data_IF_045389271706
#
_entry.id   IF_045389271706
#
_cell.length_a   1.000
_cell.length_b   1.000
_cell.length_c   1.000
_cell.angle_alpha   90.00
_cell.angle_beta   90.00
_cell.angle_gamma   90.00
#
_symmetry.space_group_name_H-M   'P 1'
#
loop_
_entity.id
_entity.type
_entity.pdbx_description
1 polymer ?
#
# COMPACT_ATOMS: atom_id res chain seq x y z
N UNK A 1 -34.85 38.01 34.88
CA UNK A 1 -34.54 36.28 34.45
C UNK A 1 -34.27 36.46 32.33
N UNK A 2 -32.80 36.14 32.60
CA UNK A 2 -32.31 36.25 31.33
C UNK A 2 -32.21 34.99 30.78
N UNK A 3 -33.36 34.54 29.59
CA UNK A 3 -33.11 32.67 28.77
C UNK A 3 -31.43 33.43 27.99
N UNK A 4 -30.67 32.39 28.63
CA UNK A 4 -29.88 31.86 27.61
C UNK A 4 -30.22 31.33 26.41
N UNK A 5 -30.25 31.56 25.08
CA UNK A 5 -30.56 30.81 23.87
C UNK A 5 -29.19 29.88 23.81
N UNK A 6 -29.29 28.17 23.97
CA UNK A 6 -28.69 27.12 23.84
C UNK A 6 -28.75 26.94 22.46
N UNK A 7 -27.63 27.39 21.87
CA UNK A 7 -27.70 27.68 20.66
C UNK A 7 -26.88 25.72 20.00
N UNK A 8 -27.98 24.94 20.12
CA UNK A 8 -27.55 23.81 19.91
C UNK A 8 -26.97 23.47 18.42
N UNK A 9 -25.56 23.77 18.04
CA UNK A 9 -25.22 23.52 17.14
C UNK A 9 -24.77 22.22 17.16
N UNK A 10 -25.65 21.24 16.65
CA UNK A 10 -25.82 20.31 16.23
C UNK A 10 -24.88 20.56 14.82
N UNK A 11 -23.63 20.58 14.91
CA UNK A 11 -22.59 20.27 13.96
C UNK A 11 -22.84 18.85 13.09
N UNK A 12 -22.96 18.87 12.12
CA UNK A 12 -22.70 17.65 11.39
C UNK A 12 -21.13 17.40 11.69
N UNK A 13 -20.72 16.27 12.12
CA UNK A 13 -19.60 15.88 12.56
C UNK A 13 -19.13 15.05 11.20
N UNK A 14 -18.16 15.21 11.00
CA UNK A 14 -17.28 14.27 10.00
C UNK A 14 -17.65 13.09 10.35
N UNK A 15 -17.95 11.86 9.32
CA UNK A 15 -18.11 10.57 9.45
C UNK A 15 -16.10 10.24 9.32
N UNK A 16 -15.84 10.05 10.73
CA UNK A 16 -14.27 9.58 10.74
C UNK A 16 -14.31 7.95 10.68
N UNK A 17 -14.99 7.44 10.86
CA UNK A 17 -15.10 6.23 10.49
C UNK A 17 -13.69 5.10 9.25
N UNK A 18 -12.41 4.86 9.73
CA UNK A 18 -12.11 4.42 8.22
C UNK A 18 -13.20 3.14 7.89
N UNK A 19 -13.24 2.80 6.43
CA UNK A 19 -14.06 2.19 5.53
C UNK A 19 -13.15 1.70 4.41
N UNK A 20 -12.38 2.46 4.31
CA UNK A 20 -11.33 1.59 3.02
C UNK A 20 -9.99 1.84 3.60
N UNK A 21 -8.86 0.84 2.82
CA UNK A 21 -7.33 0.94 2.90
C UNK A 21 -6.79 1.03 2.00
N UNK A 22 -5.87 1.51 1.51
CA UNK A 22 -4.82 1.25 0.74
C UNK A 22 -3.23 1.53 1.23
N UNK A 23 -2.52 0.62 0.33
CA UNK A 23 -1.18 -0.18 1.21
C UNK A 23 -0.11 -0.11 0.17
N UNK A 24 0.17 1.07 -0.30
CA UNK A 24 1.54 1.06 -0.96
C UNK A 24 3.02 0.74 -0.40
N UNK A 25 3.45 0.13 -1.40
CA UNK A 25 4.74 -0.51 -0.78
C UNK A 25 6.11 0.24 -1.18
N UNK A 26 7.38 0.33 -0.09
CA UNK A 26 8.14 0.82 -1.05
C UNK A 26 9.25 -0.37 -0.71
N UNK A 27 10.49 -0.61 -1.67
CA UNK A 27 10.90 -1.80 -1.11
C UNK A 27 12.21 -1.42 -1.88
N UNK A 28 13.51 -1.54 -1.04
CA UNK A 28 14.97 -1.37 -1.87
C UNK A 28 15.48 -3.06 -1.57
N UNK A 29 15.93 -3.31 -2.77
CA UNK A 29 16.43 -5.00 -2.60
C UNK A 29 18.16 -4.51 -2.80
N UNK A 30 18.40 -5.51 -2.11
CA UNK A 30 20.02 -5.73 -1.28
C UNK A 30 20.55 -6.79 -2.56
N UNK A 31 21.96 -6.72 -2.39
CA UNK A 31 22.97 -6.98 -3.13
C UNK A 31 23.20 -8.87 -3.20
N UNK A 32 22.27 -9.37 -1.44
CA UNK A 32 22.08 -10.59 -1.54
C UNK A 32 21.08 -11.29 -1.94
N UNK A 33 19.89 -10.04 -2.29
CA UNK A 33 18.82 -10.61 -2.77
C UNK A 33 18.03 -10.47 -1.68
N UNK A 34 18.16 -9.89 -0.34
CA UNK A 34 17.49 -9.76 0.56
C UNK A 34 16.87 -8.44 0.15
N UNK A 35 15.73 -8.05 0.95
CA UNK A 35 15.07 -6.50 0.64
C UNK A 35 14.70 -6.00 1.71
N UNK A 36 14.71 -4.30 1.69
CA UNK A 36 14.57 -3.88 3.05
C UNK A 36 13.34 -2.84 2.83
N UNK A 37 12.06 -2.18 3.22
CA UNK A 37 11.64 -0.96 3.11
C UNK A 37 10.61 -0.55 4.25
N UNK A 38 9.49 -0.38 3.50
CA UNK A 38 8.28 -0.27 4.16
C UNK A 38 6.57 -0.16 3.90
N UNK A 39 5.65 -0.52 3.68
CA UNK A 39 4.25 -0.84 3.47
C UNK A 39 3.50 0.41 4.91
N UNK A 40 2.72 1.39 3.84
CA UNK A 40 2.14 2.28 4.63
C UNK A 40 0.39 1.91 4.10
N UNK A 41 0.03 1.80 5.52
CA UNK A 41 -1.41 1.64 5.22
C UNK A 41 -2.30 2.84 5.11
N UNK A 42 -2.44 3.44 4.03
CA UNK A 42 -3.75 4.83 4.24
C UNK A 42 -5.01 4.60 4.63
N UNK A 43 -5.59 5.17 5.35
CA UNK A 43 -6.79 5.05 5.77
C UNK A 43 -7.72 5.65 5.68
N UNK A 44 -9.47 5.73 4.78
CA UNK A 44 -9.72 6.73 4.36
C UNK A 44 -11.59 6.53 4.91
N UNK A 45 -12.14 7.09 4.90
CA UNK A 45 -13.73 7.60 5.49
C UNK A 45 -14.47 6.86 3.94
N UNK A 46 -15.71 6.93 4.48
CA UNK A 46 -16.95 6.11 3.62
C UNK A 46 -17.09 7.02 2.59
N UNK A 47 -16.67 8.12 2.37
CA UNK A 47 -16.96 8.73 1.55
C UNK A 47 -16.23 9.06 0.07
N UNK A 48 -15.39 8.14 0.34
CA UNK A 48 -13.97 8.13 -0.30
C UNK A 48 -14.26 7.21 -1.39
N UNK A 49 -15.19 6.30 -2.02
CA UNK A 49 -15.87 5.78 -3.22
C UNK A 49 -16.45 6.17 -3.59
N UNK A 50 -17.23 7.38 -3.56
CA UNK A 50 -18.47 8.48 -3.92
C UNK A 50 -17.44 9.45 -4.94
N UNK A 51 -15.73 9.94 -4.01
CA UNK A 51 -15.07 10.78 -4.84
C UNK A 51 -13.71 10.77 -4.76
N UNK A 52 -13.09 10.05 -5.26
CA UNK A 52 -11.52 9.32 -5.08
C UNK A 52 -11.20 10.67 -5.01
N UNK A 53 -11.35 11.53 -6.23
CA UNK A 53 -10.14 12.85 -5.99
C UNK A 53 -10.43 13.81 -4.57
N UNK A 54 -11.19 13.84 -4.23
CA UNK A 54 -11.75 14.28 -2.63
C UNK A 54 -10.93 13.71 -1.64
N UNK A 55 -9.80 14.55 -1.43
CA UNK A 55 -9.31 13.66 -0.23
C UNK A 55 -9.75 13.51 1.03
N UNK A 56 -10.53 12.42 1.41
CA UNK A 56 -10.98 11.86 2.64
C UNK A 56 -10.01 10.33 3.76
N UNK A 57 -8.78 11.14 3.11
CA UNK A 57 -8.40 10.60 4.04
C UNK A 57 -7.75 10.76 5.38
N UNK A 58 -7.60 9.84 6.39
CA UNK A 58 -7.74 10.11 7.57
C UNK A 58 -6.49 10.35 8.55
N UNK A 59 -6.05 9.36 8.16
CA UNK A 59 -4.67 8.25 9.00
C UNK A 59 -3.85 7.30 7.98
N UNK A 60 -2.44 7.15 8.72
CA UNK A 60 -2.14 6.05 7.81
C UNK A 60 -0.83 5.18 9.12
N UNK A 61 -0.84 4.06 8.81
CA UNK A 61 -0.17 3.35 9.71
C UNK A 61 1.60 2.58 8.30
N UNK A 62 2.20 3.20 9.23
CA UNK A 62 3.55 2.36 8.64
C UNK A 62 4.28 1.59 9.12
N UNK A 63 4.36 0.22 8.45
CA UNK A 63 5.28 -0.89 8.94
C UNK A 63 6.40 -0.95 7.85
N UNK A 64 7.48 -1.63 8.95
CA UNK A 64 8.87 -2.03 8.41
C UNK A 64 8.56 -2.93 7.94
N UNK A 65 9.26 -3.68 6.52
CA UNK A 65 9.36 -4.15 6.00
C UNK A 65 10.98 -5.25 6.03
N UNK A 66 11.19 -6.31 6.15
CA UNK A 66 12.28 -7.23 5.86
C UNK A 66 12.24 -8.46 5.10
N UNK A 67 13.14 -8.64 4.19
CA UNK A 67 12.54 -9.47 3.04
C UNK A 67 14.02 -10.39 2.82
N UNK A 68 13.70 -11.61 2.79
CA UNK A 68 14.19 -13.09 2.67
C UNK A 68 14.06 -13.04 1.04
N UNK A 69 15.26 -13.53 -0.11
CA UNK A 69 15.03 -14.33 -0.84
C UNK A 69 13.74 -15.41 -1.11
N UNK A 70 12.53 -15.76 -1.81
CA UNK A 70 11.22 -16.41 -1.66
C UNK A 70 10.96 -16.88 -2.92
N UNK A 71 10.82 -17.74 -2.88
CA UNK A 71 9.95 -18.67 -4.20
C UNK A 71 8.94 -17.95 -4.48
N UNK A 72 8.58 -17.48 -5.29
CA UNK A 72 7.39 -16.97 -6.71
C UNK A 72 6.21 -18.05 -7.10
N UNK A 73 5.42 -19.06 -6.02
CA UNK A 73 4.60 -19.91 -6.65
C UNK A 73 3.28 -19.77 -7.65
N UNK A 74 3.30 -18.15 -7.84
CA UNK A 74 2.25 -17.54 -8.27
C UNK A 74 2.44 -17.20 -9.93
N UNK A 75 2.44 -18.57 -10.14
CA UNK A 75 2.57 -19.71 -12.32
C UNK A 75 1.39 -18.42 -12.92
N UNK A 76 1.76 -18.09 -13.90
CA UNK A 76 3.19 -18.31 -14.88
C UNK A 76 3.91 -17.15 -14.69
N UNK A 77 3.77 -15.86 -13.92
CA UNK A 77 3.90 -14.43 -14.24
C UNK A 77 4.85 -13.68 -13.29
N UNK A 78 5.60 -14.60 -12.60
CA UNK A 78 6.08 -14.09 -11.13
C UNK A 78 7.43 -14.26 -10.97
N UNK A 79 8.47 -13.39 -11.32
CA UNK A 79 9.89 -13.41 -11.73
C UNK A 79 10.94 -13.15 -10.65
N UNK A 80 10.68 -12.16 -9.39
CA UNK A 80 11.10 -12.10 -8.27
C UNK A 80 10.16 -12.03 -6.90
N UNK A 81 10.61 -12.39 -5.76
CA UNK A 81 9.71 -12.59 -4.68
C UNK A 81 10.36 -12.50 -3.69
N UNK A 82 10.28 -11.82 -2.45
CA UNK A 82 10.09 -11.87 -1.52
C UNK A 82 9.39 -12.49 0.03
N UNK A 83 9.73 -12.92 0.96
CA UNK A 83 9.00 -13.78 2.07
C UNK A 83 9.73 -12.50 3.38
N UNK A 84 8.65 -11.91 3.85
CA UNK A 84 8.33 -10.53 4.59
C UNK A 84 8.53 -11.15 6.11
N UNK A 85 9.18 -10.26 6.58
CA UNK A 85 9.20 -10.01 8.23
C UNK A 85 8.59 -8.38 8.49
N UNK A 86 7.97 -8.33 9.53
CA UNK A 86 6.90 -6.86 9.28
C UNK A 86 7.10 -6.37 11.19
N UNK A 87 7.45 -5.50 10.92
CA UNK A 87 7.60 -4.78 12.35
C UNK A 87 6.37 -3.53 12.19
N UNK A 88 5.61 -3.37 13.43
CA UNK A 88 4.58 -1.87 13.28
C UNK A 88 5.48 -0.53 13.61
N UNK A 89 6.08 0.16 12.82
CA UNK A 89 7.06 1.63 13.16
C UNK A 89 5.69 2.22 14.08
N UNK A 90 5.34 3.20 13.17
CA UNK A 90 4.46 4.42 13.68
C UNK A 90 2.90 4.23 12.76
N UNK A 91 1.87 5.23 13.11
CA UNK A 91 0.67 5.46 13.26
C UNK A 91 0.25 6.55 13.68
N UNK A 92 -0.87 7.56 12.64
CA UNK A 92 -1.20 8.94 12.90
C UNK A 92 -3.04 8.44 13.83
N UNK A 93 -3.18 6.86 13.59
CA UNK A 93 -4.90 6.40 13.56
C UNK A 93 -4.89 6.76 15.12
N UNK A 94 -4.39 7.21 15.88
CA UNK A 94 -4.55 7.45 17.45
C UNK A 94 -6.17 7.54 17.99
N UNK A 95 -6.68 6.17 18.01
CA UNK A 95 -7.81 6.31 18.45
C UNK A 95 -9.50 5.95 16.92
N UNK A 96 -8.48 5.90 15.79
CA UNK A 96 -9.64 5.67 14.77
C UNK A 96 -9.27 4.19 14.51
N UNK A 97 -7.93 3.60 14.63
CA UNK A 97 -7.40 2.21 14.69
C UNK A 97 -6.72 1.76 15.65
N UNK A 98 -6.58 0.50 15.79
CA UNK A 98 -6.36 -0.31 16.84
C UNK A 98 -4.58 -0.42 16.57
N UNK A 99 -3.65 -0.60 16.97
CA UNK A 99 -2.17 -0.22 16.73
C UNK A 99 -2.13 -2.01 16.31
N UNK A 100 -2.81 -2.82 17.21
CA UNK A 100 -2.32 -4.17 17.12
C UNK A 100 -3.29 -4.62 15.96
N UNK A 101 -3.94 -4.24 15.16
CA UNK A 101 -4.87 -4.79 13.88
C UNK A 101 -4.05 -5.97 13.13
N UNK A 102 -4.21 -7.07 13.30
CA UNK A 102 -3.62 -7.89 12.28
C UNK A 102 -3.84 -7.81 10.85
N UNK A 103 -4.83 -6.39 10.41
CA UNK A 103 -4.52 -6.32 9.00
C UNK A 103 -3.17 -6.06 8.39
N UNK A 104 -2.33 -4.62 9.78
CA UNK A 104 -1.31 -4.23 9.04
C UNK A 104 -0.32 -4.83 9.48
N UNK A 105 -0.19 -6.16 9.91
CA UNK A 105 0.92 -7.21 9.70
C UNK A 105 0.63 -7.95 8.82
N UNK A 106 -0.32 -8.23 8.24
CA UNK A 106 -1.17 -9.68 7.31
C UNK A 106 0.08 -9.48 6.20
N UNK A 107 0.60 -8.76 5.28
CA UNK A 107 1.45 -9.09 4.40
C UNK A 107 2.50 -10.21 4.51
N UNK A 108 2.46 -11.06 3.97
CA UNK A 108 3.55 -12.09 4.41
C UNK A 108 4.39 -12.68 3.27
N UNK A 109 4.14 -12.23 1.90
CA UNK A 109 4.83 -12.08 0.43
C UNK A 109 4.38 -11.43 -0.31
N UNK A 110 5.74 -10.65 -1.07
CA UNK A 110 5.55 -9.86 -2.11
C UNK A 110 6.61 -10.05 -3.70
N UNK A 111 5.72 -10.17 -4.34
CA UNK A 111 6.45 -10.49 -5.80
C UNK A 111 6.49 -9.63 -7.02
N UNK A 112 7.29 -9.42 -7.82
CA UNK A 112 7.60 -8.89 -9.53
C UNK A 112 7.29 -9.58 -10.42
N UNK A 113 6.11 -9.72 -11.05
CA UNK A 113 6.09 -10.57 -12.22
C UNK A 113 6.83 -9.96 -13.43
N UNK A 114 6.07 -10.40 -14.64
CA UNK A 114 6.44 -9.78 -16.43
C UNK A 114 5.88 -8.31 -16.27
N UNK A 115 5.60 -7.54 -16.86
CA UNK A 115 5.33 -6.60 -17.81
C UNK A 115 4.10 -6.06 -17.57
N UNK A 116 3.51 -5.44 -16.33
CA UNK A 116 2.02 -4.79 -16.44
C UNK A 116 1.39 -5.01 -17.94
N UNK A 117 0.39 -5.14 -18.02
CA UNK A 117 -0.70 -5.08 -19.39
C UNK A 117 -1.55 -4.03 -19.43
N UNK A 118 -1.28 -3.18 -20.38
CA UNK A 118 -2.73 -2.45 -20.23
C UNK A 118 -2.06 -0.94 -20.96
N UNK A 119 -3.01 -0.02 -21.27
CA UNK A 119 -2.76 1.13 -22.39
C UNK A 119 -2.93 2.40 -20.29
N UNK A 120 -3.41 1.97 -19.50
CA UNK A 120 -3.72 2.66 -18.28
C UNK A 120 -2.69 2.34 -17.35
N UNK A 121 -1.50 1.87 -17.84
CA UNK A 121 -0.39 1.30 -16.22
C UNK A 121 0.50 2.58 -16.57
N UNK A 122 0.51 3.14 -14.68
CA UNK A 122 1.77 3.88 -15.03
C UNK A 122 3.12 3.74 -15.39
N UNK A 123 3.84 4.44 -15.92
CA UNK A 123 4.89 4.40 -16.76
C UNK A 123 5.15 3.33 -17.95
N UNK A 124 4.22 3.00 -19.18
CA UNK A 124 4.43 1.90 -19.73
C UNK A 124 5.62 1.34 -20.33
N UNK A 125 5.89 0.23 -20.01
CA UNK A 125 7.07 -0.34 -20.40
C UNK A 125 8.39 -1.04 -19.36
N UNK A 126 8.04 -0.21 -18.02
CA UNK A 126 8.78 0.21 -16.74
C UNK A 126 8.12 -0.44 -15.88
N UNK A 127 6.98 -0.34 -16.13
CA UNK A 127 6.10 -1.49 -14.91
C UNK A 127 5.99 -2.90 -14.88
N UNK A 128 6.03 -3.23 -13.93
CA UNK A 128 5.59 -5.00 -13.44
C UNK A 128 4.79 -5.30 -12.86
N UNK A 129 3.89 -6.28 -12.94
CA UNK A 129 2.66 -6.90 -12.36
C UNK A 129 3.26 -7.04 -10.81
N UNK A 130 2.68 -6.46 -9.86
CA UNK A 130 2.83 -6.18 -8.42
C UNK A 130 2.16 -7.49 -8.13
N UNK A 131 2.60 -8.55 -6.98
CA UNK A 131 2.02 -9.37 -6.77
C UNK A 131 2.45 -9.57 -5.24
N UNK A 132 0.79 -9.65 -4.48
CA UNK A 132 1.20 -10.22 -2.84
C UNK A 132 0.51 -11.12 -2.48
N UNK A 133 0.92 -11.72 -1.16
CA UNK A 133 0.04 -12.60 -0.29
C UNK A 133 -0.07 -12.09 0.98
N UNK A 134 -1.40 -12.02 1.29
CA UNK A 134 -1.56 -11.77 2.49
C UNK A 134 -1.59 -12.70 3.47
N UNK A 135 -1.56 -14.30 3.32
CA UNK A 135 -1.77 -15.32 4.20
C UNK A 135 -2.75 -16.73 3.58
N UNK A 136 -3.45 -16.00 2.28
CA UNK A 136 -4.86 -16.71 1.62
C UNK A 136 -3.98 -17.21 0.04
N UNK A 137 -2.60 -16.73 -0.24
CA UNK A 137 -2.05 -16.96 -1.13
C UNK A 137 -1.77 -16.16 -2.16
N UNK A 138 -1.29 -15.97 -3.03
CA UNK A 138 -0.54 -15.12 -4.41
C UNK A 138 -1.65 -14.34 -4.97
N UNK A 139 -1.91 -12.97 -5.16
CA UNK A 139 -2.88 -12.30 -5.72
C UNK A 139 -2.48 -11.31 -7.01
N UNK A 140 -2.75 -10.64 -7.48
CA UNK A 140 -2.67 -9.88 -8.03
C UNK A 140 -2.92 -8.22 -8.07
N UNK A 141 -1.99 -7.84 -7.03
CA UNK A 141 -2.05 -6.84 -5.80
C UNK A 141 -1.97 -4.90 -6.80
N UNK A 142 -0.98 -4.91 -7.56
CA UNK A 142 -0.97 -3.93 -7.88
C UNK A 142 0.05 -3.73 -9.30
N UNK A 143 0.59 -2.42 -9.07
CA UNK A 143 1.93 -1.93 -9.92
C UNK A 143 3.24 -2.06 -9.50
N UNK A 144 3.96 -2.27 -9.92
CA UNK A 144 5.80 -1.80 -9.52
C UNK A 144 6.26 -1.27 -10.67
N UNK A 145 6.87 -0.39 -10.16
CA UNK A 145 7.99 0.53 -10.79
C UNK A 145 9.34 0.85 -10.11
N UNK A 146 9.97 1.46 -11.04
CA UNK A 146 11.24 2.13 -10.29
C UNK A 146 11.19 3.40 -9.61
N UNK A 147 11.64 3.66 -8.72
CA UNK A 147 11.35 4.77 -7.71
C UNK A 147 11.75 6.10 -8.48
N UNK A 148 12.95 5.76 -9.02
CA UNK A 148 13.61 7.37 -9.72
C UNK A 148 12.53 7.71 -10.71
N UNK A 149 11.50 6.66 -11.35
CA UNK A 149 10.69 7.40 -12.51
C UNK A 149 9.71 8.28 -12.04
N UNK A 150 9.27 8.09 -10.56
CA UNK A 150 8.83 9.41 -10.00
C UNK A 150 9.22 10.71 -9.78
N UNK A 151 10.49 10.72 -9.55
CA UNK A 151 11.82 12.01 -9.86
C UNK A 151 12.01 12.14 -10.93
N UNK A 152 11.43 11.60 -12.03
CA UNK A 152 12.30 11.89 -13.49
C UNK A 152 13.09 11.80 -13.84
N UNK A 153 14.19 11.01 -13.01
CA UNK A 153 15.46 10.32 -13.44
C UNK A 153 15.19 8.84 -14.33
N UNK A 154 15.77 9.30 -15.49
CA UNK A 154 15.85 8.20 -16.40
C UNK A 154 16.42 7.04 -15.71
N UNK A 155 15.59 6.24 -15.91
CA UNK A 155 15.87 4.19 -15.55
C UNK A 155 16.12 4.12 -16.80
N UNK A 156 17.02 2.76 -16.57
CA UNK A 156 18.11 2.49 -17.51
C UNK A 156 17.74 1.78 -18.91
N UNK A 157 16.06 1.78 -18.88
CA UNK A 157 15.78 1.27 -20.00
C UNK A 157 14.51 -0.04 -19.66
N UNK A 158 15.05 -0.76 -18.73
CA UNK A 158 14.14 -1.72 -18.20
C UNK A 158 14.75 -1.74 -16.30
N UNK A 159 12.91 -2.07 -15.79
CA UNK A 159 13.61 -2.78 -14.39
C UNK A 159 14.76 -3.10 -14.26
N UNK A 160 15.62 -2.76 -13.73
CA UNK A 160 16.98 -3.60 -13.53
C UNK A 160 17.03 -4.39 -11.85
N UNK A 161 17.22 -5.61 -12.19
CA UNK A 161 17.52 -6.48 -11.20
C UNK A 161 18.10 -5.98 -9.66
N UNK A 162 17.64 -5.31 -8.55
CA UNK A 162 18.40 -4.88 -7.52
C UNK A 162 17.71 -3.09 -7.81
N UNK A 163 16.98 -2.49 -8.41
CA UNK A 163 16.34 -1.47 -8.32
C UNK A 163 15.60 -1.17 -7.41
N UNK A 164 15.79 0.20 -6.16
CA UNK A 164 14.53 0.35 -5.37
C UNK A 164 13.32 0.56 -6.02
N UNK A 165 12.00 0.24 -5.67
CA UNK A 165 10.77 0.12 -6.23
C UNK A 165 9.51 0.40 -5.74
N UNK A 166 8.80 1.51 -6.06
CA UNK A 166 7.32 1.53 -5.23
C UNK A 166 6.32 0.70 -5.97
N UNK A 167 5.67 0.07 -5.06
CA UNK A 167 4.42 -0.95 -6.02
C UNK A 167 2.92 0.07 -4.93
N UNK A 168 2.55 0.32 -6.14
CA UNK A 168 0.85 0.80 -5.86
C UNK A 168 0.27 -0.21 -6.27
N UNK A 169 -1.07 -0.20 -5.42
CA UNK A 169 -1.82 -1.55 -4.79
C UNK A 169 -3.15 -1.17 -6.05
N UNK A 170 -3.52 -1.81 -6.65
CA UNK A 170 -4.29 -1.47 -7.81
C UNK A 170 -6.13 -1.19 -7.42
N UNK A 171 -5.89 -2.00 -5.67
CA UNK A 171 -7.51 -1.26 -5.53
C UNK A 171 -7.09 -1.06 -4.00
N UNK A 172 -8.64 -0.80 -3.02
CA UNK A 172 -8.59 -0.74 -1.89
C UNK A 172 -9.16 -1.42 -1.27
N UNK A 173 -8.86 -2.47 -0.01
CA UNK A 173 -9.99 -2.91 0.75
C UNK A 173 -10.54 -2.35 1.56
N UNK A 174 -11.93 -3.22 2.19
CA UNK A 174 -12.66 -2.49 3.01
C UNK A 174 -11.77 -2.76 4.39
N UNK A 175 -12.41 -1.98 5.50
CA UNK A 175 -12.06 -1.78 6.46
C UNK A 175 -13.01 -1.92 7.42
N UNK A 176 -12.96 -2.39 8.81
CA UNK A 176 -12.15 -4.15 8.82
C UNK A 176 -12.42 -5.15 8.13
N UNK A 177 -11.70 -5.81 7.17
CA UNK A 177 -11.76 -7.03 6.51
C UNK A 177 -12.58 -8.00 7.64
#
# INVERSE_FOLDING_TARGET
MILLPVLLLSGCSIDLTPTWAFDPIWLEPGPDGTAHGFQTWEMFGPDWARQNNEKFYLCVVVVELWGEPGECDAEPDCDEAWSLTREFLETDCIGLVPKDDPLFTSLQRIGLGSVAPGDDVLYPGFTLTGWADYGNGWEVHGEAYPDALDFGVPSAGSFSEGETFTFVPTKAFPYPL
#
